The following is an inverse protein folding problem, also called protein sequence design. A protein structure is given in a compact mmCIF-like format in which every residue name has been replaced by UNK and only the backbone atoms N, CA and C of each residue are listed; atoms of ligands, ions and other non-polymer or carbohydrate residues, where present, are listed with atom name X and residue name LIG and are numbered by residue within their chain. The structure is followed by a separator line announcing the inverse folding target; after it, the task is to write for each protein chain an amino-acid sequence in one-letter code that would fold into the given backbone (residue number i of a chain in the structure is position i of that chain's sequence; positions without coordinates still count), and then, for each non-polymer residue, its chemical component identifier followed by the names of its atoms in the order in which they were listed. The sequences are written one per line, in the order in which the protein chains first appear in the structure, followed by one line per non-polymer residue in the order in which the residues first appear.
data_IF_055530190667
#
_entry.id   IF_055530190667
#
_cell.length_a   1.000
_cell.length_b   1.000
_cell.length_c   1.000
_cell.angle_alpha   90.00
_cell.angle_beta   90.00
_cell.angle_gamma   90.00
#
_symmetry.space_group_name_H-M   'P 1'
#
loop_
_entity.id
_entity.type
_entity.pdbx_description
1 polymer ?
#
# COMPACT_ATOMS: atom_id res chain seq x y z
N UNK A 1 -12.03 -5.03 18.59
CA UNK A 1 -12.95 -5.66 17.62
C UNK A 1 -11.77 -7.02 17.69
N UNK A 2 -11.78 -8.00 18.80
CA UNK A 2 -11.17 -8.94 18.80
C UNK A 2 -11.78 -10.14 17.74
N UNK A 3 -10.76 -10.39 17.16
CA UNK A 3 -11.10 -11.06 16.37
C UNK A 3 -10.98 -12.52 16.69
N UNK A 4 -12.00 -13.31 16.97
CA UNK A 4 -11.47 -15.06 17.24
C UNK A 4 -10.97 -15.52 15.92
N UNK A 5 -9.76 -15.50 15.80
CA UNK A 5 -9.32 -16.61 14.92
C UNK A 5 -8.79 -17.87 15.67
N UNK A 6 -9.42 -18.92 15.41
CA UNK A 6 -9.95 -20.26 16.37
C UNK A 6 -8.75 -21.18 15.64
N UNK A 7 -7.49 -21.59 16.20
CA UNK A 7 -6.36 -22.59 15.28
C UNK A 7 -5.48 -22.17 15.03
N UNK A 8 -5.38 -20.86 15.46
CA UNK A 8 -3.95 -20.25 15.87
C UNK A 8 -3.06 -19.98 16.66
N UNK A 9 -2.05 -20.33 16.36
CA UNK A 9 -0.83 -20.00 17.78
C UNK A 9 -1.05 -18.58 18.65
N UNK A 10 -0.98 -18.76 19.75
CA UNK A 10 -1.27 -17.29 20.62
C UNK A 10 -0.45 -16.38 20.14
N UNK A 11 0.72 -16.62 19.22
CA UNK A 11 1.79 -15.51 18.67
C UNK A 11 1.39 -15.00 17.33
N UNK A 12 0.44 -15.86 16.73
CA UNK A 12 -0.48 -15.49 15.35
C UNK A 12 -1.49 -14.32 15.79
N UNK A 13 -2.32 -15.16 16.39
CA UNK A 13 -3.49 -14.64 16.96
C UNK A 13 -3.08 -13.04 17.70
N UNK A 14 -2.13 -12.50 18.24
CA UNK A 14 -1.40 -11.31 18.72
C UNK A 14 -0.90 -10.16 17.78
N UNK A 15 -0.30 -11.64 16.65
CA UNK A 15 -0.05 -10.59 15.82
C UNK A 15 -1.09 -10.49 14.28
N UNK A 16 -2.04 -11.20 14.19
CA UNK A 16 -3.12 -10.97 13.15
C UNK A 16 -4.26 -9.69 14.21
N UNK A 17 -4.38 -9.60 15.31
CA UNK A 17 -4.97 -8.52 15.90
C UNK A 17 -4.54 -7.52 15.86
N UNK A 18 -2.93 -7.04 16.32
CA UNK A 18 -2.40 -5.96 16.53
C UNK A 18 -2.27 -5.80 14.74
N UNK A 19 -2.52 -6.04 13.85
CA UNK A 19 -2.52 -5.44 12.57
C UNK A 19 -3.89 -5.35 11.76
N UNK A 20 -5.04 -5.81 12.29
CA UNK A 20 -6.22 -5.65 12.00
C UNK A 20 -6.74 -4.78 12.56
N UNK A 21 -6.26 -4.36 13.82
CA UNK A 21 -6.65 -3.26 14.81
C UNK A 21 -5.90 -1.84 14.14
N UNK A 22 -4.44 -2.16 13.87
CA UNK A 22 -4.26 -1.06 12.87
C UNK A 22 -4.26 -0.79 11.93
N UNK A 23 -5.25 -1.40 10.97
CA UNK A 23 -5.62 -0.89 9.57
C UNK A 23 -7.20 -0.50 10.33
N UNK A 24 -7.86 -1.15 10.65
CA UNK A 24 -8.96 -0.46 10.78
C UNK A 24 -8.67 1.12 11.65
N UNK A 25 -7.78 1.42 12.36
CA UNK A 25 -7.63 2.64 13.27
C UNK A 25 -6.93 3.50 11.90
N UNK A 26 -6.28 3.52 11.06
CA UNK A 26 -5.79 4.23 10.01
C UNK A 26 -7.34 4.55 9.09
N UNK A 27 -7.78 3.22 9.06
CA UNK A 27 -9.42 3.37 7.76
C UNK A 27 -10.30 4.74 8.28
N UNK A 28 -10.16 4.53 9.95
CA UNK A 28 -11.08 5.56 10.89
C UNK A 28 -10.27 7.09 10.62
N UNK A 29 -9.16 6.84 10.87
CA UNK A 29 -8.65 8.20 10.62
C UNK A 29 -8.85 8.95 9.58
N UNK A 30 -8.60 7.84 7.73
CA UNK A 30 -8.95 8.47 6.94
C UNK A 30 -10.59 9.03 6.74
N UNK A 31 -10.87 8.06 7.66
CA UNK A 31 -12.59 8.91 7.16
C UNK A 31 -12.88 9.73 7.80
N UNK A 32 -12.14 10.24 9.03
CA UNK A 32 -12.09 11.35 9.48
C UNK A 32 -11.62 12.69 8.99
N UNK A 33 -10.13 12.41 8.21
CA UNK A 33 -9.53 13.64 7.16
C UNK A 33 -10.41 13.81 6.39
N UNK A 34 -11.18 12.76 5.49
CA UNK A 34 -12.40 13.18 4.25
C UNK A 34 -13.82 13.60 4.79
N UNK A 35 -13.61 14.19 6.78
CA UNK A 35 -14.56 15.41 7.43
C UNK A 35 -15.95 13.61 7.02
N UNK A 36 -15.64 12.53 7.42
CA UNK A 36 -17.18 11.45 7.12
C UNK A 36 -17.85 11.72 5.78
N UNK A 37 -17.33 12.14 5.05
CA UNK A 37 -18.46 12.03 3.71
C UNK A 37 -18.54 11.15 2.79
N UNK A 38 -17.58 10.48 3.09
CA UNK A 38 -17.56 8.78 3.15
C UNK A 38 -18.11 7.82 3.79
N UNK A 39 -18.41 6.72 3.00
CA UNK A 39 -18.54 5.32 4.16
C UNK A 39 -17.12 4.92 4.12
N UNK A 40 -16.47 4.42 5.05
CA UNK A 40 -15.69 3.58 5.35
C UNK A 40 -15.39 2.21 4.16
N UNK A 41 -16.30 1.61 3.72
CA UNK A 41 -16.74 1.00 2.61
C UNK A 41 -16.45 1.52 1.07
N UNK A 42 -16.79 3.03 0.97
CA UNK A 42 -16.10 3.39 -0.48
C UNK A 42 -15.19 3.97 -0.25
N UNK A 43 -14.54 4.08 0.67
CA UNK A 43 -12.82 4.46 0.55
C UNK A 43 -12.27 3.59 0.29
N UNK A 44 -12.61 2.32 0.64
CA UNK A 44 -12.17 1.05 0.60
C UNK A 44 -11.88 0.58 -0.99
N UNK A 45 -13.79 0.57 -1.48
CA UNK A 45 -13.76 0.25 -2.88
C UNK A 45 -12.89 1.38 -3.79
N UNK A 46 -12.92 2.52 -3.62
CA UNK A 46 -12.25 3.49 -4.52
C UNK A 46 -10.54 3.01 -4.31
N UNK A 47 -9.93 3.13 -3.33
CA UNK A 47 -8.78 2.74 -2.51
C UNK A 47 -8.28 1.30 -3.68
N UNK A 48 -9.04 0.60 -4.13
CA UNK A 48 -9.23 -1.00 -4.49
C UNK A 48 -8.81 -0.76 -6.57
N UNK A 49 -9.88 0.55 -6.28
CA UNK A 49 -9.79 0.64 -7.93
C UNK A 49 -8.81 1.30 -8.41
N UNK A 50 -7.97 2.33 -7.56
CA UNK A 50 -6.65 2.85 -7.97
C UNK A 50 -5.45 1.99 -8.37
N UNK A 51 -5.85 1.51 -9.22
CA UNK A 51 -4.49 0.28 -9.76
C UNK A 51 -3.98 1.27 -11.07
N UNK A 52 -2.90 0.41 -11.31
CA UNK A 52 -1.71 1.28 -12.36
C UNK A 52 -1.64 0.08 -13.00
N UNK A 53 -1.66 0.25 -14.39
CA UNK A 53 -1.09 -0.60 -16.01
C UNK A 53 -0.31 -0.54 -16.67
N UNK A 54 0.58 -1.53 -16.45
CA UNK A 54 2.20 -1.08 -17.16
C UNK A 54 1.49 -1.15 -19.05
N UNK A 55 2.10 0.21 -19.35
CA UNK A 55 2.24 0.81 -20.50
C UNK A 55 3.45 0.49 -21.57
N UNK A 56 4.15 0.83 -21.43
CA UNK A 56 5.88 0.74 -22.04
C UNK A 56 6.87 1.47 -21.33
N UNK A 57 7.83 1.37 -21.43
CA UNK A 57 9.10 2.22 -21.22
C UNK A 57 9.07 2.79 -19.89
N UNK A 58 8.95 2.01 -18.82
CA UNK A 58 8.98 2.73 -17.40
C UNK A 58 7.80 3.32 -17.28
N UNK A 59 6.35 3.34 -18.02
CA UNK A 59 5.31 4.34 -17.88
C UNK A 59 4.25 3.38 -17.41
N UNK A 60 3.68 3.99 -16.59
CA UNK A 60 2.32 3.37 -15.76
C UNK A 60 1.28 4.15 -16.15
N UNK A 61 -0.34 3.70 -16.69
CA UNK A 61 -1.37 4.36 -16.47
C UNK A 61 -2.22 3.89 -15.35
N UNK A 62 -2.83 5.01 -14.85
CA UNK A 62 -4.00 4.79 -13.91
C UNK A 62 -5.30 5.51 -14.23
N UNK A 63 -6.39 4.93 -14.62
CA UNK A 63 -6.99 5.02 -15.22
C UNK A 63 -8.78 5.56 -14.40
N UNK A 64 -8.42 4.50 -13.10
CA UNK A 64 -9.78 5.35 -12.28
C UNK A 64 -9.56 6.72 -11.64
N UNK A 65 -10.50 7.50 -11.61
CA UNK A 65 -10.64 8.58 -11.01
C UNK A 65 -12.06 8.68 -10.58
N UNK A 66 -12.31 9.31 -9.17
CA UNK A 66 -13.81 9.73 -8.90
C UNK A 66 -13.22 11.42 -8.00
N UNK A 67 -14.68 11.71 -7.36
CA UNK A 67 -14.51 12.33 -6.56
C UNK A 67 -13.77 12.20 -4.83
N UNK A 68 -13.70 10.80 -4.57
CA UNK A 68 -12.79 9.96 -3.36
C UNK A 68 -11.54 10.35 -3.32
N UNK A 69 -11.08 10.33 -4.80
CA UNK A 69 -9.85 10.20 -4.90
C UNK A 69 -9.50 11.42 -5.02
N UNK A 70 -10.43 12.65 -5.50
CA UNK A 70 -10.11 14.21 -5.59
C UNK A 70 -9.55 14.07 -4.15
N UNK A 71 -10.89 14.28 -3.25
CA UNK A 71 -10.49 14.06 -1.64
C UNK A 71 -9.03 13.75 -0.82
N UNK A 72 -9.28 12.89 -1.37
CA UNK A 72 -7.92 11.95 -0.98
C UNK A 72 -6.58 12.49 -0.98
N UNK A 73 -6.64 13.26 -2.55
CA UNK A 73 -5.43 13.99 -2.66
C UNK A 73 -5.38 15.35 -2.03
N UNK A 74 -6.51 15.77 -1.95
CA UNK A 74 -6.25 17.16 -0.88
C UNK A 74 -5.84 16.55 0.66
N UNK A 75 -6.13 15.62 1.03
CA UNK A 75 -5.90 14.92 2.79
C UNK A 75 -4.40 14.65 2.16
N UNK A 76 -3.99 13.77 1.19
CA UNK A 76 -2.83 12.63 1.49
C UNK A 76 -1.41 13.67 1.10
N UNK A 77 -2.11 14.66 0.55
CA UNK A 77 -0.82 15.38 -0.75
C UNK A 77 0.00 14.62 -1.05
N UNK A 78 -0.88 13.78 -1.80
CA UNK A 78 -0.63 13.02 -3.48
C UNK A 78 -1.29 12.61 -4.12
N UNK A 79 -0.89 13.17 -5.25
CA UNK A 79 -1.55 13.13 -6.69
C UNK A 79 -1.85 11.73 -7.29
N UNK A 80 -2.87 11.01 -6.62
CA UNK A 80 -3.41 9.82 -7.34
C UNK A 80 -4.27 10.24 -9.09
N UNK A 81 -4.60 10.70 -9.51
CA UNK A 81 -5.25 11.68 -10.45
C UNK A 81 -4.47 11.77 -11.76
N UNK A 82 -3.11 11.36 -11.11
CA UNK A 82 -2.08 11.52 -12.61
C UNK A 82 -2.54 10.26 -13.45
N UNK A 83 -2.84 11.00 -14.69
CA UNK A 83 -2.98 9.28 -15.75
C UNK A 83 -2.05 8.64 -16.09
N UNK A 84 -0.59 9.29 -16.03
CA UNK A 84 0.31 8.43 -16.47
C UNK A 84 1.89 8.76 -15.26
N UNK A 85 2.38 8.20 -14.98
CA UNK A 85 3.84 8.06 -14.11
C UNK A 85 4.63 7.23 -14.58
N UNK A 86 5.97 7.85 -14.34
CA UNK A 86 6.64 7.24 -14.68
C UNK A 86 7.34 6.32 -12.99
N UNK A 87 7.83 4.91 -13.48
CA UNK A 87 8.18 4.05 -12.71
C UNK A 87 9.39 4.99 -11.15
N UNK A 88 10.00 5.79 -11.75
CA UNK A 88 10.92 6.79 -11.16
C UNK A 88 10.01 7.66 -10.43
N UNK A 89 8.98 8.50 -10.82
CA UNK A 89 7.98 8.90 -9.81
C UNK A 89 7.41 8.35 -9.14
N UNK A 90 6.38 7.19 -9.16
CA UNK A 90 5.92 6.52 -8.20
C UNK A 90 6.94 6.04 -7.00
N UNK A 91 8.30 5.45 -7.57
CA UNK A 91 9.23 5.79 -6.75
C UNK A 91 9.36 6.91 -5.55
N UNK A 92 9.65 7.72 -6.23
CA UNK A 92 10.03 9.11 -5.47
C UNK A 92 8.67 9.09 -4.57
N UNK A 93 7.21 9.47 -4.56
CA UNK A 93 6.25 8.94 -4.13
C UNK A 93 6.58 8.40 -2.82
N UNK A 94 6.53 7.20 -3.16
CA UNK A 94 6.53 5.69 -1.80
C UNK A 94 7.99 6.65 -0.74
N UNK A 95 9.34 6.79 -1.74
CA UNK A 95 10.40 7.14 -1.21
C UNK A 95 9.80 8.51 0.08
N UNK A 96 9.28 9.53 -0.44
CA UNK A 96 8.73 10.65 0.40
C UNK A 96 8.23 9.89 1.76
N UNK A 97 7.16 9.30 1.75
CA UNK A 97 6.40 8.34 2.53
C UNK A 97 7.29 7.90 3.84
N UNK A 98 8.28 7.07 3.16
CA UNK A 98 8.90 6.59 4.06
C UNK A 98 10.34 7.56 4.63
N UNK A 99 10.23 8.99 4.29
CA UNK A 99 10.76 10.08 5.24
C UNK A 99 10.89 10.17 6.38
N UNK A 100 9.64 9.58 6.54
CA UNK A 100 8.95 9.53 7.77
C UNK A 100 8.73 8.32 8.99
N UNK A 101 9.54 7.31 8.46
CA UNK A 101 9.50 5.81 8.76
C UNK A 101 10.90 6.30 9.50
N UNK A 102 10.78 5.04 10.75
CA UNK A 102 12.19 4.42 11.23
C UNK A 102 13.37 4.66 10.60
N UNK A 103 14.30 5.19 10.59
CA UNK A 103 15.78 5.58 9.95
C UNK A 103 16.26 4.33 10.28
N UNK A 104 16.64 3.26 9.56
CA UNK A 104 17.40 2.13 9.04
C UNK A 104 18.68 2.39 10.35
N UNK A 105 18.42 1.34 11.50
CA UNK A 105 19.60 1.17 12.65
C UNK A 105 19.81 -0.52 11.57
N UNK A 106 21.16 -0.70 11.22
CA UNK A 106 21.58 -1.93 11.05
C UNK A 106 21.70 -2.63 9.54
N UNK A 107 22.89 -3.28 9.42
CA UNK A 107 23.31 -3.53 7.64
C UNK A 107 22.29 -4.89 7.67
N UNK A 108 22.29 -5.36 8.57
CA UNK A 108 21.68 -7.06 8.76
C UNK A 108 20.05 -7.07 8.45
N UNK A 109 19.65 -6.14 8.83
CA UNK A 109 17.89 -6.48 8.21
C UNK A 109 17.42 -6.84 6.83
N UNK A 110 16.90 -8.13 6.25
CA UNK A 110 16.56 -8.77 5.45
C UNK A 110 16.30 -7.47 4.29
N UNK A 111 16.49 -7.30 3.11
CA UNK A 111 16.56 -6.30 2.10
C UNK A 111 15.37 -6.71 1.67
N UNK A 112 14.19 -6.02 1.87
CA UNK A 112 13.06 -5.83 1.15
C UNK A 112 13.17 -4.58 0.34
N UNK A 113 13.23 -5.39 -0.81
CA UNK A 113 13.22 -4.82 -2.41
C UNK A 113 12.09 -4.72 -3.11
N UNK A 114 11.16 -3.90 -3.18
CA UNK A 114 10.20 -4.26 -4.02
C UNK A 114 10.37 -4.37 -5.17
N UNK A 115 10.26 -5.41 -5.95
CA UNK A 115 10.98 -6.08 -7.39
C UNK A 115 9.34 -6.07 -7.91
N UNK A 116 9.08 -4.67 -8.60
CA UNK A 116 7.77 -4.63 -9.67
C UNK A 116 8.31 -5.81 -10.52
N UNK A 117 7.84 -7.40 -10.28
CA UNK A 117 8.87 -7.72 -11.72
C UNK A 117 7.06 -7.69 -12.94
N UNK A 118 7.72 -7.42 -14.26
CA UNK A 118 6.54 -7.65 -15.07
C UNK A 118 6.09 -8.96 -15.10
N UNK A 119 4.43 -8.97 -15.03
CA UNK A 119 4.17 -10.18 -15.58
C UNK A 119 2.98 -9.84 -16.90
N UNK A 120 3.28 -10.98 -17.56
CA UNK A 120 2.16 -10.78 -18.93
C UNK A 120 1.11 -10.66 -18.28
N UNK A 121 0.24 -9.78 -18.81
CA UNK A 121 -0.80 -9.72 -18.93
C UNK A 121 -1.40 -9.06 -17.25
N UNK A 122 -1.53 -8.86 -16.41
CA UNK A 122 -2.11 -8.23 -15.16
C UNK A 122 -0.98 -8.18 -13.85
N UNK A 123 -0.94 -6.75 -13.62
CA UNK A 123 0.00 -6.65 -11.81
C UNK A 123 -0.98 -6.87 -10.99
N UNK A 124 -1.08 -8.35 -10.67
CA UNK A 124 -1.39 -8.77 -8.97
C UNK A 124 0.05 -8.76 -8.39
N UNK A 125 -0.55 -7.29 -7.66
CA UNK A 125 0.27 -7.54 -6.07
C UNK A 125 1.07 -8.30 -5.22
N UNK A 126 1.62 -9.26 -5.45
CA UNK A 126 2.63 -10.61 -4.46
C UNK A 126 3.19 -10.46 -3.71
N UNK A 127 3.00 -10.55 -2.47
CA UNK A 127 3.95 -10.70 -0.99
C UNK A 127 4.39 -11.95 -1.48
N UNK A 128 6.05 -12.20 -2.05
CA UNK A 128 6.72 -13.41 -2.31
C UNK A 128 7.94 -12.93 -1.04
N UNK A 129 7.65 -14.12 0.11
CA UNK A 129 8.84 -14.19 0.42
C UNK A 129 10.57 -14.51 0.16
N UNK A 130 11.75 -13.50 0.60
CA UNK A 130 12.70 -14.10 0.03
C UNK A 130 13.47 -14.72 1.11
N UNK A 131 13.51 -16.11 0.50
CA UNK A 131 14.42 -16.83 1.10
C UNK A 131 16.51 -16.14 1.50
N UNK A 132 16.97 -16.33 1.91
CA UNK A 132 18.39 -15.84 2.26
C UNK A 132 19.26 -16.70 1.69
N UNK A 133 19.97 -16.06 0.72
CA UNK A 133 21.01 -17.36 -0.21
C UNK A 133 22.09 -17.48 1.02
N UNK A 134 22.68 -18.11 0.67
CA UNK A 134 23.43 -19.36 1.47
C UNK A 134 25.04 -18.71 0.52
N UNK A 135 25.37 -17.99 0.86
CA UNK A 135 26.94 -17.47 0.54
C UNK A 135 27.47 -18.48 0.24
N UNK A 136 27.64 -19.28 -0.28
CA UNK A 136 29.05 -20.52 -0.61
C UNK A 136 30.74 -19.46 -0.23
#
# INVERSE_FOLDING_TARGET
MIITLAGLSLKDHIEGHFLTCFLGLLLRLTEKQVDQKYSTRKLIDTMENITGTYVDKNYYMFDYYDKVVEELKKVTNTDFSRRFMTLGEIKYITANVKKYGPKKRNKSAPKFTMTLKKPEGHLRIYRIPVHPKTDS
#
